data_IF_543121895582
#
_entry.id   IF_543121895582
#
_cell.length_a   1.000
_cell.length_b   1.000
_cell.length_c   1.000
_cell.angle_alpha   90.00
_cell.angle_beta   90.00
_cell.angle_gamma   90.00
#
_symmetry.space_group_name_H-M   'P 1'
#
loop_
_entity.id
_entity.type
_entity.pdbx_description
1 polymer ?
#
# COMPACT_ATOMS: atom_id res chain seq x y z
N UNK A 1 -25.20 -12.36 18.43
CA UNK A 1 -23.78 -12.45 17.43
C UNK A 1 -23.09 -11.50 18.43
N UNK A 2 -21.57 -12.88 18.27
CA UNK A 2 -20.66 -12.02 18.36
C UNK A 2 -19.25 -11.67 17.77
N UNK A 3 -18.41 -10.39 17.72
CA UNK A 3 -17.79 -10.10 17.12
C UNK A 3 -16.31 -9.97 17.67
N UNK A 4 -15.39 -10.55 16.85
CA UNK A 4 -14.10 -9.86 17.26
C UNK A 4 -12.96 -10.14 16.34
N UNK A 5 -11.94 -9.19 16.69
CA UNK A 5 -10.58 -8.77 15.94
C UNK A 5 -9.68 -9.35 16.46
N UNK A 6 -8.92 -10.28 15.30
CA UNK A 6 -7.26 -10.81 15.15
C UNK A 6 -6.19 -10.20 15.90
N UNK A 7 -5.93 -8.82 15.53
CA UNK A 7 -5.54 -7.72 15.77
C UNK A 7 -6.05 -6.55 16.53
N UNK A 8 -6.41 -6.11 17.82
CA UNK A 8 -7.04 -5.00 18.47
C UNK A 8 -6.24 -3.71 18.26
N UNK A 9 -4.86 -3.87 18.14
CA UNK A 9 -4.01 -2.94 17.77
C UNK A 9 -3.97 -2.09 16.78
N UNK A 10 -4.53 -2.91 15.72
CA UNK A 10 -4.93 -2.48 14.79
C UNK A 10 -6.36 -1.71 14.03
N UNK A 11 -7.36 -2.58 14.68
CA UNK A 11 -8.79 -2.13 15.03
C UNK A 11 -9.40 -2.89 16.06
N UNK A 12 -10.29 -2.36 16.54
CA UNK A 12 -11.35 -2.36 17.43
C UNK A 12 -12.54 -2.87 16.67
N UNK A 13 -13.81 -3.78 17.42
CA UNK A 13 -15.06 -4.03 16.97
C UNK A 13 -15.89 -4.04 18.67
N UNK A 14 -16.45 -3.23 18.34
CA UNK A 14 -18.30 -3.34 19.38
C UNK A 14 -18.94 -4.77 19.05
N UNK A 15 -19.58 -4.68 20.35
CA UNK A 15 -20.84 -5.57 20.24
C UNK A 15 -21.83 -5.25 18.93
N UNK A 16 -21.68 -3.90 19.02
CA UNK A 16 -22.99 -3.89 17.74
C UNK A 16 -22.02 -4.40 16.10
N UNK A 17 -20.79 -4.60 16.13
CA UNK A 17 -20.27 -4.68 14.50
C UNK A 17 -19.65 -3.82 14.42
N UNK A 18 -19.51 -2.29 14.80
CA UNK A 18 -19.07 -1.29 14.30
C UNK A 18 -17.26 -0.84 14.83
N UNK A 19 -16.45 -0.94 14.08
CA UNK A 19 -14.88 -1.02 13.70
C UNK A 19 -14.23 0.39 14.03
N UNK A 20 -13.35 0.08 15.03
CA UNK A 20 -12.67 1.63 15.25
C UNK A 20 -11.47 1.50 15.18
N UNK A 21 -10.42 2.08 13.77
CA UNK A 21 -9.47 2.16 13.61
C UNK A 21 -8.49 2.97 14.86
N UNK A 22 -7.51 1.79 15.26
CA UNK A 22 -6.55 2.18 15.85
C UNK A 22 -5.06 2.23 15.40
N UNK A 23 -4.64 1.52 14.84
CA UNK A 23 -3.14 2.33 14.31
C UNK A 23 -2.84 1.42 12.76
N UNK A 24 -1.92 1.94 12.17
CA UNK A 24 -1.94 1.15 10.65
C UNK A 24 -1.61 -0.48 11.04
N UNK A 25 -1.78 -1.10 10.01
CA UNK A 25 -2.13 -2.79 9.98
C UNK A 25 -3.25 -3.11 9.07
N UNK A 26 -3.41 -4.43 9.48
CA UNK A 26 -4.32 -5.43 9.13
C UNK A 26 -4.60 -6.17 9.75
N UNK A 27 -5.89 -6.23 9.98
CA UNK A 27 -6.60 -7.12 11.24
C UNK A 27 -7.74 -8.19 10.58
N UNK A 28 -8.15 -9.04 10.50
CA UNK A 28 -9.77 -9.63 10.48
C UNK A 28 -10.44 -9.68 11.71
N UNK A 29 -11.17 -9.14 11.29
CA UNK A 29 -12.78 -9.21 11.83
C UNK A 29 -13.65 -10.34 11.97
N UNK A 30 -14.23 -11.27 13.02
CA UNK A 30 -14.69 -12.06 12.57
C UNK A 30 -15.86 -12.11 13.43
N UNK A 31 -17.10 -12.45 12.77
CA UNK A 31 -18.51 -12.21 13.40
C UNK A 31 -18.95 -13.88 13.51
N UNK A 32 -19.50 -13.98 14.76
CA UNK A 32 -20.25 -15.27 15.05
C UNK A 32 -22.04 -15.46 15.25
N UNK A 33 -22.46 -16.11 15.09
CA UNK A 33 -24.18 -16.42 15.16
C UNK A 33 -24.19 -16.44 16.80
N UNK A 34 -25.45 -16.42 16.96
CA UNK A 34 -25.86 -16.16 18.57
C UNK A 34 -25.38 -17.54 19.57
N UNK A 35 -26.18 -18.36 18.50
CA UNK A 35 -25.93 -20.04 18.47
C UNK A 35 -24.36 -20.84 18.54
N UNK A 36 -23.35 -19.59 17.43
CA UNK A 36 -22.12 -20.12 17.68
C UNK A 36 -22.11 -20.99 16.56
N UNK A 37 -23.16 -21.46 15.80
CA UNK A 37 -23.21 -22.22 14.41
C UNK A 37 -22.67 -21.58 13.25
N UNK A 38 -22.41 -20.50 13.47
CA UNK A 38 -21.97 -19.80 11.73
C UNK A 38 -20.73 -18.69 12.09
N UNK A 39 -20.08 -18.87 11.38
CA UNK A 39 -19.21 -17.52 11.71
C UNK A 39 -18.92 -16.78 9.89
N UNK A 40 -18.64 -15.33 10.08
CA UNK A 40 -18.16 -14.89 8.84
C UNK A 40 -16.85 -14.04 8.85
N UNK A 41 -16.12 -13.80 8.02
CA UNK A 41 -14.63 -12.77 8.09
C UNK A 41 -14.49 -11.69 7.29
N UNK A 42 -14.08 -10.82 7.69
CA UNK A 42 -14.12 -9.20 7.09
C UNK A 42 -12.48 -8.72 7.57
N UNK A 43 -11.27 -8.84 5.91
CA UNK A 43 -10.34 -8.34 6.32
C UNK A 43 -10.43 -6.44 6.64
N UNK A 44 -10.09 -6.10 7.33
CA UNK A 44 -9.50 -4.46 7.74
C UNK A 44 -8.52 -4.12 7.39
N UNK A 45 -8.18 -3.28 6.69
CA UNK A 45 -6.83 -2.54 6.46
C UNK A 45 -7.04 -1.39 7.06
N UNK A 46 -6.09 -1.00 8.15
CA UNK A 46 -5.86 1.12 8.66
C UNK A 46 -4.92 1.47 8.48
N UNK A 47 -5.02 2.64 7.92
CA UNK A 47 -4.06 3.29 6.98
C UNK A 47 -4.31 4.86 7.79
N UNK A 48 -2.91 4.98 8.22
CA UNK A 48 -3.00 6.85 9.00
C UNK A 48 -2.50 7.83 8.27
N UNK A 49 -2.14 7.91 6.84
CA UNK A 49 -1.03 8.10 6.10
C UNK A 49 -2.15 9.70 5.36
N UNK A 50 -3.26 9.52 6.33
CA UNK A 50 -4.23 11.44 5.98
C UNK A 50 -4.95 11.36 4.05
N UNK A 51 -4.80 12.42 3.72
CA UNK A 51 -5.13 12.62 2.74
C UNK A 51 -3.97 12.04 1.29
N UNK A 52 -4.06 11.91 0.02
CA UNK A 52 -2.93 11.93 -0.47
C UNK A 52 -2.40 13.22 -1.36
N UNK A 53 -1.17 13.17 -1.35
CA UNK A 53 -0.85 14.37 -1.95
C UNK A 53 -1.17 15.11 -3.19
N UNK A 54 -1.68 16.26 -3.36
CA UNK A 54 -1.90 16.66 -4.72
C UNK A 54 -1.15 17.11 -5.75
N UNK A 55 0.35 17.49 -5.07
CA UNK A 55 1.18 17.74 -6.43
C UNK A 55 2.61 17.11 -6.43
N UNK A 56 2.18 15.85 -6.84
CA UNK A 56 2.94 14.63 -7.24
C UNK A 56 2.75 14.34 -8.82
N UNK A 57 3.83 13.84 -9.67
CA UNK A 57 3.80 13.34 -10.46
C UNK A 57 4.20 11.87 -10.43
N UNK A 58 3.08 10.87 -10.50
CA UNK A 58 3.84 9.49 -10.42
C UNK A 58 3.77 9.12 -12.23
N UNK A 59 5.24 8.35 -12.76
CA UNK A 59 5.38 7.83 -13.80
C UNK A 59 5.84 6.71 -13.73
N UNK A 60 5.56 5.59 -14.02
CA UNK A 60 5.53 3.56 -14.27
C UNK A 60 6.42 3.83 -15.63
N UNK A 61 7.58 3.06 -15.75
CA UNK A 61 8.65 2.65 -17.01
C UNK A 61 8.30 1.15 -16.52
N UNK A 62 8.36 0.27 -17.51
CA UNK A 62 9.14 -1.03 -17.73
C UNK A 62 10.55 -0.75 -18.11
N UNK A 63 11.27 -1.31 -17.92
CA UNK A 63 12.97 -1.00 -18.58
C UNK A 63 12.82 -2.67 -19.30
N UNK A 64 13.35 -3.86 -18.68
CA UNK A 64 13.01 -5.16 -19.13
C UNK A 64 11.68 -6.03 -19.23
N UNK A 65 11.62 -7.05 -19.55
CA UNK A 65 10.86 -7.90 -19.40
C UNK A 65 11.28 -9.03 -20.21
N UNK A 66 11.04 -10.42 -19.15
CA UNK A 66 11.52 -11.97 -19.75
C UNK A 66 10.44 -12.60 -19.62
N UNK A 67 10.19 -14.02 -20.19
CA UNK A 67 8.87 -15.17 -19.53
C UNK A 67 9.06 -15.29 -18.07
N UNK A 68 7.72 -14.90 -17.70
CA UNK A 68 7.84 -15.39 -16.23
C UNK A 68 8.38 -14.02 -15.32
N UNK A 69 8.30 -12.59 -15.91
CA UNK A 69 8.91 -11.53 -14.89
C UNK A 69 9.01 -10.41 -15.85
N UNK A 70 8.96 -9.13 -15.39
CA UNK A 70 10.13 -7.69 -15.45
C UNK A 70 10.52 -7.17 -14.47
N UNK A 71 11.14 -5.82 -14.94
CA UNK A 71 11.95 -5.37 -14.39
C UNK A 71 11.17 -3.80 -14.38
N UNK A 72 10.98 -3.00 -13.70
CA UNK A 72 10.26 -1.67 -13.57
C UNK A 72 11.04 -0.44 -13.06
N UNK A 73 10.37 0.90 -13.33
CA UNK A 73 10.89 2.06 -12.25
C UNK A 73 9.93 2.79 -11.79
N UNK A 74 9.56 3.36 -10.59
CA UNK A 74 8.38 4.18 -10.68
C UNK A 74 9.25 5.67 -10.05
N UNK A 75 8.94 7.05 -10.99
CA UNK A 75 9.69 7.83 -10.54
C UNK A 75 8.30 8.78 -9.87
N UNK A 76 8.77 9.09 -8.67
CA UNK A 76 7.94 10.27 -8.30
C UNK A 76 8.12 11.59 -7.63
N UNK A 77 7.55 12.57 -8.70
CA UNK A 77 7.97 14.08 -8.50
C UNK A 77 6.91 15.01 -7.94
N UNK A 78 7.97 15.88 -7.12
CA UNK A 78 7.54 16.91 -6.80
C UNK A 78 7.17 18.24 -7.25
N UNK A 79 5.79 18.13 -7.80
CA UNK A 79 5.46 19.45 -8.29
C UNK A 79 4.98 20.51 -7.91
N UNK A 80 4.62 20.45 -6.50
CA UNK A 80 4.53 21.65 -5.62
C UNK A 80 5.61 22.66 -5.56
N UNK A 81 5.48 23.02 -4.36
CA UNK A 81 6.64 24.50 -3.78
C UNK A 81 7.29 24.19 -2.50
N UNK A 82 6.52 22.80 -1.55
CA UNK A 82 7.13 22.18 -0.43
C UNK A 82 7.51 21.17 -0.71
N UNK A 83 9.11 20.91 0.27
CA UNK A 83 9.59 20.11 0.51
C UNK A 83 8.87 18.80 0.96
N UNK A 84 8.70 17.61 0.25
CA UNK A 84 7.63 16.32 0.95
C UNK A 84 9.47 15.71 1.56
N UNK A 85 9.16 15.83 3.00
CA UNK A 85 10.09 15.18 4.02
C UNK A 85 10.29 13.21 3.68
N UNK A 86 8.63 12.88 3.67
CA UNK A 86 9.21 11.37 3.64
C UNK A 86 7.83 11.24 2.72
N UNK A 87 7.88 9.91 1.80
CA UNK A 87 6.97 9.45 1.26
C UNK A 87 6.50 8.01 1.09
N UNK A 88 5.16 7.97 1.70
CA UNK A 88 4.38 6.57 1.33
C UNK A 88 3.83 6.32 -0.08
N UNK A 89 3.84 5.52 -0.77
CA UNK A 89 3.35 5.15 -2.12
C UNK A 89 2.39 4.11 -2.32
N UNK A 90 1.49 4.07 -2.36
CA UNK A 90 0.59 2.92 -2.78
C UNK A 90 -0.33 2.77 -4.29
N UNK A 91 0.06 1.33 -4.75
CA UNK A 91 -1.11 0.94 -5.98
C UNK A 91 -1.30 -0.01 -6.29
N UNK A 92 -1.83 -0.56 -7.28
CA UNK A 92 -2.23 -2.21 -7.15
C UNK A 92 -1.57 -2.67 -8.46
N UNK A 93 -0.80 -3.56 -8.48
CA UNK A 93 -0.61 -4.51 -9.42
C UNK A 93 -1.29 -5.12 -10.27
N UNK A 94 -1.42 -5.47 -11.37
CA UNK A 94 -2.19 -6.24 -11.99
C UNK A 94 -2.63 -7.67 -11.35
N UNK A 95 -3.56 -8.40 -11.36
CA UNK A 95 -3.87 -9.61 -11.06
C UNK A 95 -2.96 -10.84 -11.70
N UNK A 96 -2.61 -11.61 -10.76
CA UNK A 96 -0.95 -12.62 -11.15
C UNK A 96 -0.14 -12.17 -11.08
N UNK A 97 0.49 -10.74 -10.52
CA UNK A 97 1.84 -10.15 -10.23
C UNK A 97 1.37 -10.17 -9.28
N UNK A 98 3.38 -10.46 -8.99
CA UNK A 98 3.70 -10.19 -7.11
C UNK A 98 5.37 -9.49 -7.24
N UNK A 99 5.55 -8.24 -6.30
CA UNK A 99 6.89 -7.99 -6.12
C UNK A 99 7.76 -9.42 -5.80
N UNK A 100 8.98 -9.32 -6.06
CA UNK A 100 10.41 -10.17 -6.16
C UNK A 100 11.11 -9.71 -5.46
N UNK A 101 11.42 -8.01 -5.81
CA UNK A 101 12.57 -7.29 -4.86
C UNK A 101 12.17 -6.18 -5.38
N UNK A 102 12.18 -5.11 -4.56
CA UNK A 102 11.98 -3.34 -4.54
C UNK A 102 13.53 -2.79 -3.77
N UNK A 103 13.86 -1.83 -4.57
CA UNK A 103 14.74 -0.24 -4.53
C UNK A 103 14.66 0.51 -4.11
N UNK A 104 14.38 1.66 -3.13
CA UNK A 104 14.18 2.98 -3.57
C UNK A 104 13.40 2.74 -2.01
N UNK A 105 12.98 1.74 -1.62
CA UNK A 105 11.99 1.82 -0.31
C UNK A 105 11.61 0.09 0.18
N UNK A 106 10.95 0.45 1.15
CA UNK A 106 10.17 -0.77 1.47
C UNK A 106 9.30 -1.19 1.61
N UNK A 107 8.40 -2.38 1.64
CA UNK A 107 7.06 -2.39 0.97
C UNK A 107 6.15 -3.43 1.78
N UNK A 108 5.06 -3.65 1.63
CA UNK A 108 4.22 -4.44 2.21
C UNK A 108 2.91 -4.74 0.98
N UNK A 109 2.68 -6.08 0.67
CA UNK A 109 1.82 -6.31 0.14
C UNK A 109 0.10 -6.83 0.70
N UNK A 110 -0.85 -6.43 0.48
CA UNK A 110 -2.27 -7.01 0.32
C UNK A 110 -2.92 -7.53 -0.92
N UNK A 111 -2.67 -8.53 -1.03
CA UNK A 111 -3.31 -9.25 -2.40
C UNK A 111 -2.33 -8.34 -3.31
N UNK A 112 -3.21 -7.67 -4.32
CA UNK A 112 -2.57 -6.47 -5.47
C UNK A 112 -2.26 -5.38 -4.97
N UNK A 113 -2.84 -5.43 -3.37
CA UNK A 113 -1.87 -3.37 -3.18
C UNK A 113 -1.10 -3.11 -2.73
N UNK A 114 -0.04 -2.38 -3.00
CA UNK A 114 1.14 -2.55 -2.41
C UNK A 114 1.31 -0.99 -2.05
N UNK A 115 1.93 -1.13 -0.82
CA UNK A 115 2.39 -0.34 0.36
C UNK A 115 4.03 0.29 0.07
N UNK A 116 4.48 1.61 -0.30
CA UNK A 116 6.10 1.61 -0.30
C UNK A 116 6.32 3.07 0.37
N UNK A 117 7.07 2.57 1.57
CA UNK A 117 7.73 3.52 2.83
C UNK A 117 9.05 3.80 1.77
N UNK A 118 9.44 5.27 1.66
CA UNK A 118 10.97 5.91 1.38
C UNK A 118 12.10 5.11 2.32
N UNK A 119 13.09 4.43 1.32
CA UNK A 119 14.39 3.98 2.23
C UNK A 119 14.73 6.28 2.67
N UNK A 120 15.86 5.73 3.62
CA UNK A 120 16.13 7.26 3.90
C UNK A 120 16.83 7.91 2.43
N UNK A 121 17.64 7.27 1.89
CA UNK A 121 18.28 8.05 0.64
C UNK A 121 17.50 8.27 -0.31
N UNK A 122 16.26 8.26 -0.22
CA UNK A 122 15.10 8.85 -1.19
C UNK A 122 14.44 9.58 -0.87
N UNK A 123 13.95 9.96 0.79
CA UNK A 123 13.01 10.43 1.90
C UNK A 123 12.33 11.80 1.24
N UNK A 124 13.59 12.64 0.81
CA UNK A 124 13.06 14.21 0.76
C UNK A 124 13.32 14.11 -1.11
N UNK A 125 12.28 14.88 -1.14
CA UNK A 125 11.69 15.20 -2.49
C UNK A 125 11.62 16.24 -2.57
N UNK A 126 12.58 17.45 -2.98
CA UNK A 126 12.38 19.02 -3.51
C UNK A 126 11.75 19.26 -4.11
N UNK A 127 11.06 20.52 -4.29
CA UNK A 127 10.16 21.29 -5.34
C UNK A 127 10.93 21.17 -6.35
N UNK A 128 10.66 20.15 -7.57
CA UNK A 128 11.08 19.85 -8.80
C UNK A 128 11.79 18.83 -8.92
N UNK A 129 11.63 18.39 -8.27
CA UNK A 129 13.00 17.09 -7.91
C UNK A 129 12.06 15.85 -7.80
N UNK A 130 12.68 14.44 -8.59
CA UNK A 130 11.99 13.42 -8.52
C UNK A 130 12.87 12.30 -7.72
N UNK A 131 12.29 11.36 -7.18
CA UNK A 131 13.03 10.07 -6.84
C UNK A 131 12.71 8.76 -7.07
N UNK A 132 13.54 7.63 -7.26
CA UNK A 132 12.80 6.97 -8.40
C UNK A 132 12.79 5.31 -7.22
N UNK A 133 12.06 4.52 -7.43
CA UNK A 133 11.57 3.41 -6.97
C UNK A 133 11.93 2.27 -7.74
N UNK A 134 12.97 1.27 -7.95
CA UNK A 134 12.77 0.33 -8.90
C UNK A 134 12.65 -0.97 -8.21
N UNK A 135 11.60 -1.98 -9.18
CA UNK A 135 11.10 -3.12 -8.65
C UNK A 135 11.30 -4.36 -9.90
N UNK A 136 11.20 -5.56 -8.94
CA UNK A 136 11.44 -6.59 -10.33
C UNK A 136 10.09 -7.26 -9.98
N UNK A 137 9.05 -7.81 -10.87
CA UNK A 137 7.92 -8.14 -10.49
C UNK A 137 7.19 -9.57 -11.41
N UNK A 138 7.07 -10.74 -10.87
CA UNK A 138 6.80 -11.77 -11.51
C UNK A 138 5.45 -11.66 -12.15
N UNK A 139 5.32 -12.29 -13.17
CA UNK A 139 3.91 -12.66 -13.75
C UNK A 139 4.26 -11.72 -15.17
N UNK A 140 3.52 -11.55 -16.36
CA UNK A 140 2.96 -11.07 -17.50
C UNK A 140 3.53 -9.30 -17.17
N UNK A 141 4.35 -8.84 -18.16
CA UNK A 141 4.41 -7.55 -18.17
C UNK A 141 3.07 -6.76 -18.38
N UNK A 142 3.07 -5.51 -16.63
CA UNK A 142 1.50 -5.03 -17.17
C UNK A 142 1.49 -4.07 -16.04
N UNK A 143 0.94 -2.22 -16.64
CA UNK A 143 0.81 -1.22 -15.65
C UNK A 143 0.09 -1.61 -14.25
N UNK A 144 0.88 -0.83 -13.42
CA UNK A 144 0.18 -1.04 -12.17
C UNK A 144 -1.19 -0.01 -12.19
N UNK A 145 -2.02 0.57 -11.48
CA UNK A 145 -3.27 1.67 -11.66
C UNK A 145 -3.44 2.01 -10.12
N UNK A 146 -3.79 2.85 -9.80
CA UNK A 146 -4.43 3.61 -8.49
C UNK A 146 -3.29 4.21 -7.63
N UNK A 147 -2.01 4.98 -8.44
CA UNK A 147 -1.02 5.56 -7.76
C UNK A 147 -1.57 6.75 -6.92
N UNK A 148 -1.21 6.46 -5.56
CA UNK A 148 -1.24 7.49 -4.54
C UNK A 148 -0.26 8.04 -3.72
N UNK A 149 0.38 8.79 -3.46
CA UNK A 149 1.36 9.51 -2.66
C UNK A 149 1.04 10.32 -1.07
N UNK A 150 1.76 9.70 -0.28
CA UNK A 150 1.25 10.53 0.94
C UNK A 150 2.47 10.57 1.75
N UNK A 151 2.58 12.05 2.34
CA UNK A 151 3.08 12.50 3.32
C UNK A 151 3.43 11.81 4.49
N UNK A 152 4.13 11.94 5.29
CA UNK A 152 3.71 11.45 7.05
C UNK A 152 3.26 12.35 7.80
#
# INVERSE_FOLDING_TARGET
MTFSSSNPAVATVGSSGTVTAVADGTTTITVTTQDGSRTDTSEVTVDTLGAPLANVEVTFTIANSWEGGYSASIAIKNTGTQTIPGWTLKFALPAGQAISSLWGGTYTASGQQITVKNADYTATIAPGAAVTVGLNVTGPAGTPTGFMVYSP
#
